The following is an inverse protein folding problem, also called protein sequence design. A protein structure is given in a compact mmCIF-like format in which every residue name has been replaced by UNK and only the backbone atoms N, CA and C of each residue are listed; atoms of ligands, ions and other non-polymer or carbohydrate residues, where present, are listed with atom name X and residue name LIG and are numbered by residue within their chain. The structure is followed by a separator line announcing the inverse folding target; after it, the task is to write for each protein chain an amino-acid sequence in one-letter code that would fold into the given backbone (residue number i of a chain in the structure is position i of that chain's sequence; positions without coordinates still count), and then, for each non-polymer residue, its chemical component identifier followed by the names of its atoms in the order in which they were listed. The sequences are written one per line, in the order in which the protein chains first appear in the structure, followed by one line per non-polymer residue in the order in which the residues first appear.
data_IF_150659332655
#
_entry.id   IF_150659332655
#
_cell.length_a   1.000
_cell.length_b   1.000
_cell.length_c   1.000
_cell.angle_alpha   90.00
_cell.angle_beta   90.00
_cell.angle_gamma   90.00
#
_symmetry.space_group_name_H-M   'P 1'
#
loop_
_entity.id
_entity.type
_entity.pdbx_description
1 polymer ?
#
# COMPACT_ATOMS: atom_id res chain seq x y z
N UNK A 1 -10.89 16.23 9.92
CA UNK A 1 -9.77 17.53 10.30
C UNK A 1 -9.27 18.28 9.76
N UNK A 2 -10.30 19.67 10.51
CA UNK A 2 -9.78 21.24 9.60
C UNK A 2 -8.09 21.51 9.59
N UNK A 3 -7.57 21.02 10.90
CA UNK A 3 -5.84 20.99 10.55
C UNK A 3 -4.93 20.82 9.72
N UNK A 4 -5.70 19.94 8.97
CA UNK A 4 -4.84 19.36 8.13
C UNK A 4 -4.56 19.88 6.66
N UNK A 5 -5.22 21.18 6.93
CA UNK A 5 -5.01 21.93 5.65
C UNK A 5 -5.28 23.28 6.20
N UNK A 6 -4.42 24.71 5.86
CA UNK A 6 -5.07 25.93 4.98
C UNK A 6 -6.52 26.56 5.58
N UNK A 7 -7.15 27.50 6.17
CA UNK A 7 -8.58 27.70 5.75
C UNK A 7 -8.85 27.77 4.51
N UNK A 8 -10.17 27.37 4.54
CA UNK A 8 -10.63 27.14 3.15
C UNK A 8 -10.02 26.54 1.85
N UNK A 9 -8.99 25.69 2.74
CA UNK A 9 -8.10 24.26 1.23
C UNK A 9 -8.76 23.11 2.23
N UNK A 10 -8.38 21.93 1.03
CA UNK A 10 -8.61 20.77 1.32
C UNK A 10 -7.17 20.04 0.87
N UNK A 11 -6.79 18.66 1.79
CA UNK A 11 -6.04 17.89 1.43
C UNK A 11 -7.08 16.82 0.66
N UNK A 12 -6.70 16.08 -0.31
CA UNK A 12 -7.09 15.17 -1.15
C UNK A 12 -6.56 14.19 -1.38
N UNK A 13 -6.39 12.73 -0.90
CA UNK A 13 -5.46 11.78 -1.11
C UNK A 13 -6.21 10.64 -1.92
N UNK A 14 -6.01 10.33 -2.61
CA UNK A 14 -6.49 9.16 -3.88
C UNK A 14 -5.53 8.46 -3.79
N UNK A 15 -6.18 7.35 -3.62
CA UNK A 15 -5.94 5.70 -3.75
C UNK A 15 -6.01 5.12 -5.17
N UNK A 16 -4.90 5.17 -6.03
CA UNK A 16 -5.12 4.85 -7.61
C UNK A 16 -4.84 3.05 -7.64
N UNK A 17 -5.71 2.44 -8.06
CA UNK A 17 -5.68 1.17 -8.72
C UNK A 17 -6.33 0.95 -10.05
N UNK A 18 -5.71 0.63 -10.87
CA UNK A 18 -3.95 0.15 -10.59
C UNK A 18 -2.41 0.61 -11.05
N UNK A 19 -1.63 0.73 -11.08
CA UNK A 19 -0.39 1.36 -11.24
C UNK A 19 0.32 0.26 -11.71
N UNK A 20 0.49 -0.11 -12.39
CA UNK A 20 2.19 -1.33 -12.78
C UNK A 20 3.35 -1.02 -12.47
N UNK A 21 3.90 -1.74 -11.33
CA UNK A 21 5.57 -1.25 -10.76
C UNK A 21 6.50 -1.46 -12.52
N UNK A 22 6.33 -2.41 -12.89
CA UNK A 22 7.38 -2.91 -14.45
C UNK A 22 6.54 -1.88 -15.68
N UNK A 23 6.83 -0.93 -15.92
CA UNK A 23 6.62 0.13 -17.33
C UNK A 23 7.36 -0.01 -18.45
N UNK A 24 7.41 0.52 -19.55
CA UNK A 24 8.11 -0.09 -20.42
C UNK A 24 9.47 1.31 -20.26
N UNK A 25 10.77 1.16 -19.94
CA UNK A 25 11.45 1.53 -19.81
C UNK A 25 11.07 2.58 -18.42
N UNK A 26 11.17 1.84 -17.49
CA UNK A 26 10.71 2.45 -15.77
C UNK A 26 9.87 3.44 -15.74
N UNK A 27 10.42 3.81 -14.13
CA UNK A 27 9.21 5.20 -14.03
C UNK A 27 10.84 6.32 -13.42
N UNK A 28 10.38 7.56 -13.81
CA UNK A 28 11.04 8.33 -13.98
C UNK A 28 10.03 9.76 -13.55
N UNK A 29 10.59 10.76 -13.68
CA UNK A 29 9.91 12.28 -13.36
C UNK A 29 8.89 12.62 -14.23
N UNK A 30 9.16 12.57 -15.21
CA UNK A 30 7.94 12.53 -16.54
C UNK A 30 7.12 11.33 -16.98
N UNK A 31 7.07 10.43 -16.66
CA UNK A 31 6.37 9.69 -16.44
C UNK A 31 5.31 9.77 -14.95
N UNK A 32 6.08 10.02 -13.83
CA UNK A 32 5.20 10.02 -12.30
C UNK A 32 4.01 11.13 -12.45
N UNK A 33 4.57 12.81 -13.69
CA UNK A 33 3.59 13.72 -14.03
C UNK A 33 2.53 13.21 -14.67
N UNK A 34 2.81 12.02 -15.71
CA UNK A 34 1.96 11.65 -16.73
C UNK A 34 0.91 11.46 -16.44
N UNK A 35 1.32 9.88 -14.96
CA UNK A 35 0.28 9.53 -14.36
C UNK A 35 -0.36 10.38 -13.53
N UNK A 36 -0.10 11.20 -12.61
CA UNK A 36 -0.45 12.56 -12.32
C UNK A 36 -1.91 13.55 -12.74
N UNK A 37 -1.40 13.36 -14.22
CA UNK A 37 -1.93 14.02 -14.93
C UNK A 37 -3.24 13.26 -15.53
N UNK A 38 -2.99 12.29 -15.63
CA UNK A 38 -4.12 10.91 -16.13
C UNK A 38 -5.32 10.99 -14.88
N UNK A 39 -5.17 10.81 -13.70
CA UNK A 39 -5.74 10.84 -12.48
C UNK A 39 -6.55 12.26 -12.19
N UNK A 40 -5.63 13.02 -12.29
CA UNK A 40 -6.81 14.71 -12.38
C UNK A 40 -7.81 14.87 -13.77
N UNK A 41 -6.93 14.33 -14.78
CA UNK A 41 -7.78 14.18 -16.61
C UNK A 41 -9.56 13.48 -15.84
N UNK A 42 -9.00 12.57 -15.00
CA UNK A 42 -10.24 11.28 -14.90
C UNK A 42 -11.05 11.99 -13.84
N UNK A 43 -10.80 12.82 -12.67
CA UNK A 43 -11.43 13.21 -11.92
C UNK A 43 -11.90 15.13 -12.28
N UNK A 44 -11.33 15.27 -13.09
CA UNK A 44 -12.08 16.65 -14.03
C UNK A 44 -13.14 16.55 -14.92
N UNK A 45 -13.54 15.74 -15.33
CA UNK A 45 -14.65 14.65 -15.96
C UNK A 45 -16.06 15.13 -14.86
N UNK A 46 -15.58 15.10 -13.74
CA UNK A 46 -16.56 15.27 -12.43
C UNK A 46 -16.51 16.65 -11.56
N UNK A 47 -15.27 16.84 -11.57
CA UNK A 47 -15.62 18.57 -10.92
C UNK A 47 -14.00 19.30 -11.97
N UNK A 48 -14.70 19.60 -12.59
CA UNK A 48 -14.48 20.79 -13.97
C UNK A 48 -13.10 21.23 -13.34
N UNK A 49 -13.45 21.76 -12.21
CA UNK A 49 -12.11 23.18 -12.05
C UNK A 49 -10.84 22.37 -11.36
N UNK A 50 -11.35 21.31 -10.64
CA UNK A 50 -10.18 20.68 -9.99
C UNK A 50 -8.63 21.25 -10.70
N UNK A 51 -8.62 21.45 -11.84
CA UNK A 51 -6.68 21.97 -11.94
C UNK A 51 -6.55 22.97 -12.07
N UNK A 52 -7.68 23.72 -11.85
CA UNK A 52 -7.65 25.10 -11.58
C UNK A 52 -7.34 25.87 -9.87
N UNK A 53 -7.35 24.56 -9.08
CA UNK A 53 -7.55 24.59 -7.81
C UNK A 53 -6.57 23.93 -6.66
N UNK A 54 -5.35 23.21 -7.62
CA UNK A 54 -4.69 22.61 -6.97
C UNK A 54 -3.00 23.73 -6.74
N UNK A 55 -3.19 23.26 -5.13
CA UNK A 55 -2.33 24.16 -5.22
C UNK A 55 -0.50 23.63 -4.91
N UNK A 56 -0.64 22.20 -4.43
CA UNK A 56 0.18 21.66 -4.61
C UNK A 56 -0.17 19.76 -4.67
N UNK A 57 0.51 19.77 -5.94
CA UNK A 57 0.19 17.68 -5.45
C UNK A 57 1.66 16.95 -5.71
N UNK A 58 1.70 15.92 -4.55
CA UNK A 58 2.34 15.14 -4.60
C UNK A 58 1.95 13.50 -5.09
N UNK A 59 3.13 13.19 -6.40
CA UNK A 59 2.63 11.64 -6.74
C UNK A 59 3.64 10.57 -6.02
N UNK A 60 3.13 9.38 -6.07
CA UNK A 60 4.15 8.10 -5.42
C UNK A 60 3.66 7.23 -6.19
N UNK A 61 4.90 7.20 -6.89
CA UNK A 61 4.51 5.78 -8.10
C UNK A 61 4.93 4.66 -7.25
N UNK A 62 4.49 3.45 -7.98
CA UNK A 62 4.95 2.13 -7.05
C UNK A 62 6.59 1.85 -6.72
N UNK A 63 7.88 2.71 -7.44
CA UNK A 63 9.01 3.04 -7.40
C UNK A 63 9.40 3.50 -6.01
N UNK A 64 8.33 4.70 -6.02
CA UNK A 64 8.45 5.54 -4.78
C UNK A 64 8.00 5.39 -3.89
N UNK A 65 7.17 4.08 -3.62
CA UNK A 65 6.50 3.76 -2.44
C UNK A 65 7.82 2.41 -1.99
N UNK A 66 8.41 1.56 -2.84
CA UNK A 66 9.17 0.90 -3.01
C UNK A 66 10.47 1.69 -2.10
N UNK A 67 11.16 2.31 -2.77
CA UNK A 67 12.07 3.11 -2.25
C UNK A 67 11.94 3.98 -1.36
N UNK A 68 10.98 4.32 -0.89
CA UNK A 68 10.54 5.48 0.58
C UNK A 68 10.30 4.15 1.84
N UNK A 69 9.64 3.43 1.32
CA UNK A 69 8.62 2.72 2.59
C UNK A 69 9.00 1.44 2.28
N UNK A 70 9.80 0.82 1.63
CA UNK A 70 10.38 -0.40 1.53
C UNK A 70 8.89 -1.76 1.74
N UNK A 71 7.98 -0.41 0.54
CA UNK A 71 6.79 -1.53 -0.07
C UNK A 71 7.31 -2.28 -1.68
N UNK A 72 8.01 -3.53 -1.27
CA UNK A 72 7.99 -4.47 -2.09
C UNK A 72 6.83 -4.13 -3.58
N UNK A 73 7.15 -3.48 -5.02
CA UNK A 73 6.58 -3.25 -5.64
C UNK A 73 5.31 -2.41 -6.15
N UNK A 74 5.26 -1.47 -4.81
CA UNK A 74 4.81 -0.74 -4.27
C UNK A 74 3.58 -0.99 -3.31
N UNK A 75 3.26 -2.57 -3.28
CA UNK A 75 1.76 -3.36 -2.98
C UNK A 75 2.04 -3.69 -1.42
N UNK A 76 1.13 -2.49 -0.49
CA UNK A 76 0.73 -2.12 0.32
C UNK A 76 0.11 -3.36 1.43
N UNK A 77 -0.18 -4.45 0.56
CA UNK A 77 -0.73 -5.63 1.07
C UNK A 77 0.49 -6.60 1.47
N UNK A 78 2.07 -5.91 0.85
CA UNK A 78 2.88 -7.39 0.97
C UNK A 78 2.85 -8.46 0.18
N UNK A 79 1.77 -8.36 -0.99
CA UNK A 79 1.69 -9.48 -1.55
C UNK A 79 0.27 -9.59 -2.44
N UNK A 80 0.21 -10.59 -3.18
CA UNK A 80 -1.28 -10.34 -3.77
C UNK A 80 -2.54 -10.57 -2.99
N UNK A 81 -3.73 -10.41 -2.84
CA UNK A 81 -4.72 -11.06 -2.17
C UNK A 81 -5.77 -11.83 -3.32
N UNK A 82 -5.36 -12.35 -4.32
CA UNK A 82 -5.37 -14.43 -4.53
C UNK A 82 -5.35 -15.20 -3.84
N UNK A 83 -6.67 -16.21 -4.73
CA UNK A 83 -6.51 -17.42 -3.84
C UNK A 83 -5.04 -17.89 -3.59
N UNK A 84 -4.43 -17.81 -4.39
CA UNK A 84 -3.15 -18.50 -4.32
C UNK A 84 -1.98 -18.28 -3.19
N UNK A 85 -2.24 -16.84 -2.85
CA UNK A 85 -1.95 -15.83 -1.72
C UNK A 85 -2.76 -15.29 -0.37
N UNK A 86 -3.39 -16.05 -0.25
CA UNK A 86 -4.81 -16.04 0.77
C UNK A 86 -4.86 -17.06 2.07
N UNK A 87 -5.07 -16.83 3.19
CA UNK A 87 -5.12 -17.78 4.14
C UNK A 87 -3.69 -18.70 4.24
N UNK A 88 -4.19 -19.89 4.65
CA UNK A 88 -2.93 -20.98 4.57
C UNK A 88 -1.62 -20.68 3.85
N UNK A 89 -1.96 -20.21 2.43
CA UNK A 89 -0.55 -19.41 1.29
C UNK A 89 -0.31 -18.62 1.75
N UNK A 90 -0.35 -17.93 2.68
CA UNK A 90 0.57 -16.56 3.40
C UNK A 90 1.61 -16.73 4.40
N UNK A 91 2.63 -16.49 4.28
CA UNK A 91 3.17 -16.56 3.54
C UNK A 91 3.64 -17.66 2.67
N UNK A 92 3.31 -18.85 3.15
CA UNK A 92 3.16 -20.40 2.48
C UNK A 92 2.74 -21.38 3.88
N UNK A 93 2.54 -22.48 2.66
CA UNK A 93 1.90 -23.41 3.96
C UNK A 93 2.60 -23.71 5.47
N UNK A 94 3.77 -23.73 5.09
CA UNK A 94 4.47 -24.43 6.56
C UNK A 94 4.60 -22.97 7.58
N UNK A 95 4.27 -21.67 6.99
CA UNK A 95 4.37 -20.86 7.71
C UNK A 95 3.51 -20.07 8.28
N UNK A 96 2.16 -20.03 7.61
CA UNK A 96 1.04 -19.50 7.87
C UNK A 96 0.79 -19.47 9.42
N UNK A 97 1.44 -19.70 9.93
CA UNK A 97 0.63 -19.70 11.60
C UNK A 97 1.72 -19.20 12.14
N UNK A 98 2.33 -17.96 11.93
CA UNK A 98 3.09 -16.74 12.32
C UNK A 98 4.28 -17.42 12.56
N UNK A 99 4.98 -18.23 12.51
CA UNK A 99 6.26 -18.94 12.79
C UNK A 99 7.39 -18.81 11.80
N UNK A 100 8.50 -18.55 11.76
CA UNK A 100 9.44 -19.32 10.74
C UNK A 100 10.24 -20.18 10.90
N UNK A 101 11.20 -20.49 10.23
CA UNK A 101 12.46 -21.42 10.14
C UNK A 101 13.04 -21.19 11.33
N UNK A 102 13.11 -19.67 11.82
CA UNK A 102 14.10 -19.59 13.13
C UNK A 102 13.92 -19.48 14.00
N UNK A 103 14.22 -19.90 15.07
CA UNK A 103 13.58 -20.41 16.37
C UNK A 103 13.39 -18.95 17.21
N UNK A 104 12.54 -18.58 17.56
CA UNK A 104 12.35 -17.54 18.37
C UNK A 104 12.02 -16.14 17.52
N UNK A 105 11.83 -16.29 15.90
CA UNK A 105 11.68 -15.57 15.03
C UNK A 105 9.84 -15.37 14.46
N UNK A 106 9.42 -14.40 14.78
CA UNK A 106 7.90 -14.88 14.17
C UNK A 106 7.60 -13.99 13.16
N UNK A 107 6.57 -13.61 12.37
CA UNK A 107 6.24 -12.76 11.20
C UNK A 107 4.97 -12.46 11.93
N UNK A 108 4.91 -10.78 11.17
CA UNK A 108 3.21 -10.37 11.43
C UNK A 108 3.41 -8.99 10.69
N UNK A 109 1.65 -8.79 10.49
CA UNK A 109 1.59 -7.39 9.78
C UNK A 109 0.96 -7.90 8.12
N UNK A 110 1.11 -7.46 7.24
CA UNK A 110 0.38 -7.03 5.72
C UNK A 110 0.30 -8.55 5.33
N UNK A 111 1.88 -8.83 4.69
CA UNK A 111 2.40 -10.37 4.29
C UNK A 111 2.21 -11.72 4.92
N UNK A 112 0.98 -11.29 6.19
CA UNK A 112 0.30 -12.64 6.80
C UNK A 112 -1.16 -12.46 6.75
N UNK A 113 -1.42 -13.93 7.29
CA UNK A 113 -2.58 -13.84 7.36
C UNK A 113 -3.45 -13.34 8.41
N UNK A 114 -4.44 -12.79 8.46
CA UNK A 114 -5.49 -12.64 7.36
C UNK A 114 -5.12 -12.04 5.90
N UNK A 115 -4.36 -10.84 6.05
CA UNK A 115 -4.06 -10.23 5.07
C UNK A 115 -3.41 -8.81 5.98
N UNK A 116 -3.43 -7.76 4.50
CA UNK A 116 -3.18 -6.63 5.10
C UNK A 116 -4.58 -5.34 5.35
N UNK A 117 -4.20 -3.96 5.26
CA UNK A 117 -5.39 -2.97 6.04
C UNK A 117 -5.13 -3.07 7.34
N UNK A 118 -5.89 -2.01 7.82
CA UNK A 118 -5.74 -1.54 9.51
C UNK A 118 -6.17 -2.00 10.50
N UNK A 119 -6.27 -3.51 10.23
CA UNK A 119 -7.03 -4.54 11.15
C UNK A 119 -6.62 -4.77 11.99
N UNK A 120 -4.85 -4.66 12.34
CA UNK A 120 -4.55 -5.31 13.84
C UNK A 120 -4.21 -6.73 14.12
N UNK A 121 -5.02 -7.52 13.11
CA UNK A 121 -5.41 -8.72 13.64
C UNK A 121 -3.77 -9.71 13.50
N UNK A 122 -3.57 -9.36 11.84
CA UNK A 122 -1.66 -10.22 12.04
C UNK A 122 -1.13 -10.15 13.23
N UNK A 123 -1.17 -8.53 13.84
CA UNK A 123 -0.39 -8.49 15.13
C UNK A 123 -0.70 -9.33 16.46
N UNK A 124 -1.96 -9.18 16.14
CA UNK A 124 -2.65 -9.97 17.57
C UNK A 124 -2.92 -11.23 17.42
N UNK A 125 -2.57 -11.94 16.51
CA UNK A 125 -2.64 -13.50 16.16
C UNK A 125 -1.04 -13.95 16.60
N UNK A 126 -0.56 -12.89 15.77
CA UNK A 126 1.11 -13.49 16.35
C UNK A 126 1.72 -13.53 17.66
N UNK A 127 1.38 -11.98 18.17
CA UNK A 127 1.27 -12.07 19.54
C UNK A 127 0.72 -13.33 20.72
N UNK A 128 -0.60 -13.69 20.04
CA UNK A 128 -1.06 -15.02 20.86
C UNK A 128 -0.20 -16.28 20.44
N UNK A 129 0.40 -16.47 19.44
CA UNK A 129 0.92 -17.41 18.65
C UNK A 129 2.65 -17.27 20.00
N UNK A 130 2.87 -16.24 19.89
CA UNK A 130 4.18 -16.34 20.82
C UNK A 130 3.76 -16.85 22.28
N UNK A 131 2.64 -15.94 22.90
CA UNK A 131 2.01 -15.86 24.13
C UNK A 131 2.20 -17.84 24.40
N UNK A 132 2.07 -18.38 23.41
CA UNK A 132 1.56 -19.74 23.94
C UNK A 132 2.91 -20.55 23.75
N UNK A 133 3.73 -20.33 23.15
CA UNK A 133 5.30 -20.83 22.84
C UNK A 133 5.99 -20.33 23.98
N UNK A 134 6.10 -19.21 24.69
CA UNK A 134 6.59 -18.73 25.43
C UNK A 134 7.08 -19.71 27.13
#
# INVERSE_FOLDING_TARGET
DPDMAPPGKHVMSCFVQYAPYNINGGWNDDKREDFGDAVINALAQYAPNIKDIILHRQILTPADLESTFGLSEGNIFHGELSLQQLFIMRPAVKWADYRTPIRNYFQCGSGTHPGGGITGSPGEMAAKKILREW
#
